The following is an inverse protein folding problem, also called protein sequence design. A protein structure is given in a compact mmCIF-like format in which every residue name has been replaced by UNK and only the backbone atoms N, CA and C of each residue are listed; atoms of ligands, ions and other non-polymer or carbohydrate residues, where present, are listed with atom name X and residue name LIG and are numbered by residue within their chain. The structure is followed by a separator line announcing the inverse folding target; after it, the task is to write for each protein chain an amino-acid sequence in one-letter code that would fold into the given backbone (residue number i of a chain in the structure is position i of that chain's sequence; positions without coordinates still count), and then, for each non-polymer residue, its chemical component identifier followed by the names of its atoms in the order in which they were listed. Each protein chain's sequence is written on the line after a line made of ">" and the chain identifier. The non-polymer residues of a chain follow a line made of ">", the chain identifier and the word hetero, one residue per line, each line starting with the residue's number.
data_IF_047335522539
#
_entry.id   IF_047335522539
#
_cell.length_a   1.000
_cell.length_b   1.000
_cell.length_c   1.000
_cell.angle_alpha   90.00
_cell.angle_beta   90.00
_cell.angle_gamma   90.00
#
_symmetry.space_group_name_H-M   'P 1'
#
loop_
_entity.id
_entity.type
_entity.pdbx_description
1 polymer ?
#
# COMPACT_ATOMS: atom_id res chain seq x y z
N UNK A 1 -36.62 14.32 1.93
CA UNK A 1 -36.05 13.52 3.29
C UNK A 1 -35.22 12.41 3.13
N UNK A 2 -33.59 13.36 3.50
CA UNK A 2 -32.58 12.30 2.69
C UNK A 2 -32.31 11.16 3.44
N UNK A 3 -32.66 10.28 3.00
CA UNK A 3 -32.26 8.70 3.21
C UNK A 3 -30.83 8.74 4.05
N UNK A 4 -29.74 9.12 3.84
CA UNK A 4 -28.86 9.70 4.29
C UNK A 4 -28.89 9.69 5.94
N UNK A 5 -29.63 10.99 6.51
CA UNK A 5 -30.45 11.42 8.18
C UNK A 5 -30.40 9.99 8.91
N UNK A 6 -30.95 9.09 8.67
CA UNK A 6 -31.53 8.06 9.42
C UNK A 6 -30.19 7.39 9.75
N UNK A 7 -29.72 6.80 8.80
CA UNK A 7 -28.10 6.54 8.94
C UNK A 7 -27.53 6.97 10.13
N UNK A 8 -27.25 8.26 10.06
CA UNK A 8 -26.11 8.84 11.38
C UNK A 8 -26.88 8.95 12.76
N UNK A 9 -28.54 8.92 12.50
CA UNK A 9 -29.32 9.03 14.20
C UNK A 9 -28.82 7.44 14.77
N UNK A 10 -28.81 6.48 14.02
CA UNK A 10 -29.09 4.61 14.37
C UNK A 10 -27.30 4.42 14.84
N UNK A 11 -26.73 5.53 14.95
CA UNK A 11 -25.16 4.77 15.76
C UNK A 11 -25.52 4.33 16.84
N UNK A 12 -25.40 3.58 18.03
CA UNK A 12 -25.36 3.18 19.24
C UNK A 12 -24.26 3.69 20.03
N UNK A 13 -24.62 4.11 21.40
CA UNK A 13 -23.61 5.33 21.75
C UNK A 13 -22.65 4.09 22.67
N UNK A 14 -21.39 4.97 22.24
CA UNK A 14 -20.12 4.15 22.48
C UNK A 14 -20.16 4.42 23.98
N UNK A 15 -19.99 2.95 24.20
CA UNK A 15 -19.72 2.16 25.51
C UNK A 15 -18.55 2.37 25.83
N UNK A 16 -18.14 3.53 26.79
CA UNK A 16 -16.83 4.04 27.47
C UNK A 16 -17.25 3.00 29.17
N UNK A 17 -16.47 1.71 28.81
CA UNK A 17 -16.12 1.36 30.67
C UNK A 17 -16.72 0.14 31.08
N UNK A 18 -15.90 -0.88 31.00
CA UNK A 18 -15.81 -1.93 31.61
C UNK A 18 -14.85 -2.46 31.30
N UNK A 19 -14.24 -3.29 32.84
CA UNK A 19 -13.49 -3.87 33.15
C UNK A 19 -11.64 -4.17 32.00
N UNK A 20 -10.73 -3.86 32.36
CA UNK A 20 -9.73 -4.49 32.09
C UNK A 20 -9.69 -5.85 32.63
N UNK A 21 -10.13 -6.94 31.69
CA UNK A 21 -8.96 -8.42 32.35
C UNK A 21 -7.91 -8.41 32.34
N UNK A 22 -7.35 -9.52 33.55
CA UNK A 22 -5.92 -9.29 33.74
C UNK A 22 -4.98 -9.54 32.79
N UNK A 23 -3.83 -9.07 31.87
CA UNK A 23 -3.02 -9.67 31.12
C UNK A 23 -2.32 -10.53 31.58
N UNK A 24 -3.64 -11.91 31.91
CA UNK A 24 -2.49 -13.28 31.41
C UNK A 24 -1.94 -13.52 30.60
N UNK A 25 -0.23 -13.88 30.26
CA UNK A 25 0.51 -13.75 29.13
C UNK A 25 -0.38 -14.43 27.94
N UNK A 26 -0.48 -13.36 27.32
CA UNK A 26 -0.54 -13.80 25.94
C UNK A 26 -0.07 -13.87 25.07
N UNK A 27 1.44 -14.53 25.04
CA UNK A 27 1.76 -14.73 23.85
C UNK A 27 1.30 -15.63 22.41
N UNK A 28 0.51 -14.96 22.30
CA UNK A 28 -0.20 -15.64 20.37
C UNK A 28 1.57 -16.47 19.61
N UNK A 29 1.18 -17.72 19.68
CA UNK A 29 1.37 -19.02 18.68
C UNK A 29 1.35 -17.87 17.42
N UNK A 30 2.47 -16.80 17.28
CA UNK A 30 1.73 -16.63 15.92
C UNK A 30 2.56 -17.42 14.85
N UNK A 31 1.79 -18.13 13.74
CA UNK A 31 1.85 -18.88 12.84
C UNK A 31 3.40 -18.00 12.06
N UNK A 32 4.40 -18.77 12.27
CA UNK A 32 6.01 -18.41 11.72
C UNK A 32 5.79 -18.62 10.19
N UNK A 33 5.55 -17.46 10.02
CA UNK A 33 5.29 -17.12 8.20
C UNK A 33 7.11 -17.34 8.10
N UNK A 34 7.32 -18.72 7.19
CA UNK A 34 8.35 -18.81 6.48
C UNK A 34 7.99 -18.68 5.16
N UNK A 35 9.76 -18.20 5.02
CA UNK A 35 10.09 -17.20 3.34
C UNK A 35 10.21 -18.96 2.45
N UNK A 36 8.97 -19.45 1.75
CA UNK A 36 8.89 -20.18 1.04
C UNK A 36 10.15 -19.94 -0.03
N UNK A 37 10.69 -20.28 -0.97
CA UNK A 37 11.16 -19.70 -2.34
C UNK A 37 10.35 -19.61 -3.28
N UNK A 38 10.56 -18.69 -4.06
CA UNK A 38 9.50 -18.47 -5.38
C UNK A 38 9.50 -19.72 -6.11
N UNK A 39 9.00 -20.39 -6.51
CA UNK A 39 8.49 -21.82 -7.36
C UNK A 39 8.86 -20.98 -8.85
N UNK A 40 9.94 -20.94 -9.33
CA UNK A 40 9.88 -20.61 -11.10
C UNK A 40 8.71 -20.43 -11.81
N UNK A 41 7.86 -19.87 -11.40
CA UNK A 41 6.70 -19.98 -12.50
C UNK A 41 7.20 -19.75 -14.01
N UNK A 42 6.65 -20.06 -15.02
CA UNK A 42 7.43 -20.26 -16.64
C UNK A 42 6.81 -18.32 -16.76
N UNK A 43 8.00 -17.76 -17.74
CA UNK A 43 7.99 -16.34 -17.94
C UNK A 43 6.54 -16.06 -18.25
N UNK A 44 5.63 -15.40 -17.86
CA UNK A 44 4.46 -14.91 -17.55
C UNK A 44 4.32 -13.47 -19.24
N UNK A 45 3.68 -14.25 -20.17
CA UNK A 45 3.46 -13.35 -20.99
C UNK A 45 3.00 -11.78 -21.09
N UNK A 46 2.33 -11.84 -19.85
CA UNK A 46 2.27 -10.37 -19.15
C UNK A 46 3.33 -9.68 -18.16
N UNK A 47 3.21 -8.64 -18.08
CA UNK A 47 3.94 -7.56 -17.81
C UNK A 47 3.73 -7.35 -16.27
N UNK A 48 4.32 -8.01 -15.33
CA UNK A 48 4.35 -8.11 -13.72
C UNK A 48 4.98 -7.75 -13.15
N UNK A 49 5.26 -7.02 -11.81
CA UNK A 49 5.92 -6.25 -10.99
C UNK A 49 7.08 -7.48 -10.24
N UNK A 50 6.51 -8.82 -10.37
CA UNK A 50 7.66 -9.44 -9.98
C UNK A 50 8.98 -9.70 -10.67
N UNK A 51 8.67 -10.07 -12.12
CA UNK A 51 9.32 -9.61 -13.82
C UNK A 51 9.79 -8.51 -14.28
N UNK A 52 9.71 -7.46 -13.07
CA UNK A 52 10.06 -6.10 -13.77
C UNK A 52 11.56 -5.91 -13.76
N UNK A 53 11.67 -5.05 -14.25
CA UNK A 53 13.51 -4.77 -14.11
C UNK A 53 13.81 -4.47 -12.83
N UNK A 54 15.12 -4.16 -12.21
CA UNK A 54 15.41 -3.56 -11.46
C UNK A 54 15.03 -2.27 -11.19
N UNK A 55 15.73 -1.57 -12.44
CA UNK A 55 15.30 -0.08 -12.38
C UNK A 55 14.11 0.21 -12.39
N UNK A 56 12.83 -0.23 -12.59
CA UNK A 56 11.64 -0.56 -12.75
C UNK A 56 11.35 -0.43 -11.23
N UNK A 57 12.11 -1.10 -11.01
CA UNK A 57 11.10 -1.44 -9.29
C UNK A 57 11.47 -0.44 -8.49
N UNK A 58 12.80 0.03 -8.49
CA UNK A 58 13.51 1.14 -8.03
C UNK A 58 13.09 2.19 -8.27
N UNK A 59 12.64 2.90 -9.46
CA UNK A 59 12.05 4.43 -10.15
C UNK A 59 10.62 4.10 -9.32
N UNK A 60 10.00 2.99 -8.69
CA UNK A 60 8.52 2.41 -8.29
C UNK A 60 8.61 3.00 -7.06
N UNK A 61 9.54 2.08 -5.76
CA UNK A 61 9.63 1.97 -5.16
C UNK A 61 9.94 3.47 -4.06
N UNK A 62 11.08 4.38 -5.21
CA UNK A 62 11.24 5.94 -4.95
C UNK A 62 9.86 6.66 -4.85
N UNK A 63 9.42 6.78 -6.19
CA UNK A 63 8.01 7.28 -6.18
C UNK A 63 6.84 7.13 -4.89
N UNK A 64 6.77 5.66 -4.41
CA UNK A 64 5.62 5.38 -3.59
C UNK A 64 6.40 6.12 -2.45
N UNK A 65 7.29 5.41 -2.13
CA UNK A 65 7.56 6.19 -0.52
C UNK A 65 7.57 7.24 -0.51
N UNK A 66 8.13 8.48 -1.25
CA UNK A 66 7.99 9.79 -1.81
C UNK A 66 6.24 10.01 -1.14
N UNK A 67 5.28 9.32 -2.32
CA UNK A 67 4.37 9.74 -2.30
C UNK A 67 3.22 9.43 -0.97
N UNK A 68 3.82 8.52 -0.13
CA UNK A 68 3.51 7.89 1.25
C UNK A 68 3.62 8.96 2.15
N UNK A 69 4.92 9.38 2.14
CA UNK A 69 5.15 10.53 3.11
C UNK A 69 5.18 11.84 3.02
N UNK A 70 5.24 12.14 2.25
CA UNK A 70 5.00 13.61 1.77
C UNK A 70 3.50 14.43 1.59
N UNK A 71 3.21 15.55 2.87
CA UNK A 71 1.98 15.55 2.46
C UNK A 71 1.62 16.47 1.80
N UNK A 72 2.95 17.05 0.98
CA UNK A 72 2.73 17.79 -0.32
C UNK A 72 2.09 16.88 -1.60
N UNK A 73 1.92 15.95 -1.52
CA UNK A 73 2.23 15.31 -2.38
C UNK A 73 0.13 14.33 -2.31
N UNK A 74 -0.45 14.38 -3.36
CA UNK A 74 -2.00 14.03 -3.02
C UNK A 74 -2.12 12.95 -4.56
N UNK A 75 -1.60 11.90 -4.99
CA UNK A 75 -1.61 10.83 -5.85
C UNK A 75 -3.26 10.79 -6.35
N UNK A 76 -4.13 10.43 -5.50
CA UNK A 76 -5.30 10.42 -6.05
C UNK A 76 -6.60 11.15 -6.96
N UNK A 77 -5.32 12.48 -6.30
CA UNK A 77 -5.82 14.19 -7.02
C UNK A 77 -4.87 14.77 -7.80
N UNK A 78 -3.95 13.70 -8.58
CA UNK A 78 -2.69 14.10 -9.07
C UNK A 78 -1.98 15.33 -8.95
N UNK A 79 -2.26 15.24 -7.39
CA UNK A 79 -1.11 16.83 -7.03
C UNK A 79 0.10 16.12 -6.22
N UNK A 80 1.67 16.91 -7.02
CA UNK A 80 2.24 16.45 -6.60
C UNK A 80 3.59 17.63 -6.40
N UNK A 81 4.10 17.81 -5.25
CA UNK A 81 5.39 18.24 -5.02
C UNK A 81 6.52 18.57 -6.43
N UNK A 82 7.14 19.42 -6.35
CA UNK A 82 8.29 19.32 -7.74
C UNK A 82 8.82 18.34 -7.38
N UNK A 83 9.51 17.28 -6.29
CA UNK A 83 10.46 16.00 -6.02
C UNK A 83 9.49 15.35 -6.73
N UNK A 84 8.09 15.02 -6.06
CA UNK A 84 6.99 14.00 -6.30
C UNK A 84 7.02 14.11 -7.84
N UNK A 85 6.95 14.89 -8.58
CA UNK A 85 6.92 15.21 -10.10
C UNK A 85 7.66 14.86 -11.05
N UNK A 86 9.09 14.75 -10.20
CA UNK A 86 10.25 14.15 -11.30
C UNK A 86 9.93 12.56 -10.65
N UNK A 87 10.02 12.12 -9.71
CA UNK A 87 9.97 10.70 -9.23
C UNK A 87 8.59 9.80 -9.86
N UNK A 88 7.73 10.72 -10.13
CA UNK A 88 6.37 10.03 -10.85
C UNK A 88 6.98 10.19 -12.60
N UNK A 89 7.97 11.11 -13.17
CA UNK A 89 8.29 11.24 -14.47
C UNK A 89 9.27 10.40 -14.81
N UNK A 90 9.88 10.04 -14.00
CA UNK A 90 11.06 9.02 -14.01
C UNK A 90 10.41 7.07 -13.74
N UNK A 91 9.56 7.46 -13.09
CA UNK A 91 8.73 5.88 -12.59
C UNK A 91 7.79 5.70 -13.97
N UNK A 92 7.30 6.59 -14.57
CA UNK A 92 6.57 6.73 -15.81
C UNK A 92 7.35 6.18 -17.17
N UNK A 93 8.34 6.66 -17.45
CA UNK A 93 9.34 6.82 -18.32
C UNK A 93 10.35 5.46 -18.28
N UNK A 94 10.24 4.75 -17.33
CA UNK A 94 11.25 3.57 -17.10
C UNK A 94 10.43 2.49 -17.39
N UNK A 95 11.38 1.61 -18.55
CA UNK A 95 10.18 0.55 -19.21
C UNK A 95 10.56 -0.50 -17.88
N UNK A 96 9.02 -1.26 -17.79
CA UNK A 96 8.80 -2.29 -17.04
C UNK A 96 9.82 -3.81 -17.55
N UNK A 97 9.75 -3.53 -18.97
CA UNK A 97 10.25 -4.86 -19.70
C UNK A 97 11.44 -4.54 -20.01
N UNK A 98 12.93 -4.94 -20.10
CA UNK A 98 14.24 -5.53 -20.82
C UNK A 98 13.66 -5.21 -22.41
N UNK A 99 13.59 -4.19 -22.92
CA UNK A 99 13.04 -4.02 -24.75
C UNK A 99 14.52 -5.41 -25.03
N UNK A 100 14.02 -6.07 -25.85
CA UNK A 100 15.20 -7.16 -26.33
C UNK A 100 15.99 -6.08 -27.60
#
# INVERSE_FOLDING_TARGET
>A
MSLLADLLNHMPPNVAGAGKPPMAKRAPDRPRLVLVEPAQLPPSPYANAANATPEWRQARDQYISHVMTCRGCYAPGGRYCQIGAELRTTYDNTPMEAHP
#
